data_IF_969536833579
#
_entry.id   IF_969536833579
#
_cell.length_a   1.000
_cell.length_b   1.000
_cell.length_c   1.000
_cell.angle_alpha   90.00
_cell.angle_beta   90.00
_cell.angle_gamma   90.00
#
_symmetry.space_group_name_H-M   'P 1'
#
loop_
_entity.id
_entity.type
_entity.pdbx_description
1 polymer ?
#
# COMPACT_ATOMS: atom_id res chain seq x y z
N UNK A 1 -26.43 57.33 46.60
CA UNK A 1 -26.21 56.00 45.47
C UNK A 1 -26.13 56.90 44.46
N UNK A 2 -25.02 58.06 44.37
CA UNK A 2 -25.10 58.45 43.15
C UNK A 2 -23.08 58.88 42.89
N UNK A 3 -22.21 58.13 43.60
CA UNK A 3 -20.98 58.54 43.61
C UNK A 3 -20.01 57.11 43.11
N UNK A 4 -20.37 56.05 42.65
CA UNK A 4 -19.49 54.79 42.32
C UNK A 4 -19.57 54.45 41.47
N UNK A 5 -20.55 55.31 40.05
CA UNK A 5 -20.65 54.89 38.75
C UNK A 5 -19.20 55.91 38.04
N UNK A 6 -18.69 56.97 38.70
CA UNK A 6 -18.00 57.66 37.74
C UNK A 6 -16.76 57.27 37.71
N UNK A 7 -16.29 56.17 38.68
CA UNK A 7 -14.70 55.88 38.42
C UNK A 7 -14.79 54.59 37.99
N UNK A 8 -15.91 53.93 37.60
CA UNK A 8 -16.45 52.95 36.87
C UNK A 8 -15.89 53.18 35.51
N UNK A 9 -16.57 54.16 34.84
CA UNK A 9 -16.59 54.76 33.59
C UNK A 9 -15.08 55.17 33.33
N UNK A 10 -14.10 55.04 34.46
CA UNK A 10 -13.02 56.53 34.19
C UNK A 10 -11.80 54.67 33.95
N UNK A 11 -12.17 54.08 34.37
CA UNK A 11 -11.49 52.71 34.07
C UNK A 11 -11.75 52.06 32.86
N UNK A 12 -12.67 52.05 32.36
CA UNK A 12 -13.67 51.23 30.94
C UNK A 12 -12.82 52.13 29.85
N UNK A 13 -12.20 53.55 29.87
CA UNK A 13 -11.50 54.65 28.88
C UNK A 13 -9.92 53.70 29.23
N UNK A 14 -9.31 53.55 30.22
CA UNK A 14 -8.04 52.79 30.70
C UNK A 14 -7.72 51.54 29.53
N UNK A 15 -8.71 50.86 29.59
CA UNK A 15 -8.48 49.62 28.58
C UNK A 15 -8.66 49.18 27.48
N UNK A 16 -9.50 50.71 26.63
CA UNK A 16 -9.34 50.75 25.44
C UNK A 16 -7.87 51.33 25.13
N UNK A 17 -7.23 51.88 25.65
CA UNK A 17 -6.23 52.39 24.82
C UNK A 17 -4.71 51.52 24.47
N UNK A 18 -4.62 50.61 25.29
CA UNK A 18 -3.91 49.60 24.98
C UNK A 18 -3.36 48.79 23.88
N UNK A 19 -4.39 48.50 23.04
CA UNK A 19 -4.49 47.79 21.53
C UNK A 19 -4.24 48.92 20.30
N UNK A 20 -3.84 49.51 20.67
CA UNK A 20 -3.06 50.69 19.75
C UNK A 20 -1.52 50.87 19.66
N UNK A 21 -0.79 49.66 19.64
CA UNK A 21 0.59 49.77 19.30
C UNK A 21 1.50 48.79 19.00
N UNK A 22 0.75 48.01 17.70
CA UNK A 22 1.61 47.54 16.95
C UNK A 22 2.05 48.14 15.89
N UNK A 23 3.36 48.98 16.41
CA UNK A 23 4.38 49.30 15.26
C UNK A 23 4.84 48.12 14.31
N UNK A 24 4.42 47.90 13.58
CA UNK A 24 5.46 47.73 11.95
C UNK A 24 6.50 48.48 11.80
N UNK A 25 7.68 47.67 12.02
CA UNK A 25 8.94 48.64 11.94
C UNK A 25 8.94 47.93 11.09
N UNK A 26 9.04 48.54 9.85
CA UNK A 26 9.24 47.99 8.67
C UNK A 26 11.02 48.93 8.15
N UNK A 27 12.03 47.54 8.81
CA UNK A 27 13.28 48.27 8.38
C UNK A 27 13.44 47.75 6.75
N UNK A 28 13.75 49.41 6.63
CA UNK A 28 13.66 49.15 4.58
C UNK A 28 15.47 48.47 5.09
N UNK A 29 16.01 47.65 4.90
CA UNK A 29 17.33 47.17 4.67
C UNK A 29 17.63 47.83 3.18
N UNK A 30 18.30 48.46 2.48
CA UNK A 30 19.06 49.13 1.71
C UNK A 30 20.01 48.07 0.89
N UNK A 31 19.39 47.27 -0.64
CA UNK A 31 20.12 46.15 -1.14
C UNK A 31 19.71 44.77 -0.48
N UNK A 32 18.98 44.26 -0.36
CA UNK A 32 18.42 42.97 -0.29
C UNK A 32 17.70 42.62 -0.35
N UNK A 33 16.63 42.17 -1.56
CA UNK A 33 15.19 41.52 -1.24
C UNK A 33 15.52 40.36 -1.39
N UNK A 34 15.68 40.11 -0.37
CA UNK A 34 15.47 38.31 0.00
C UNK A 34 13.79 37.97 -0.16
N UNK A 35 13.87 37.41 -1.28
CA UNK A 35 12.18 36.45 -1.26
C UNK A 35 12.50 35.54 -0.88
N UNK A 36 11.60 35.17 0.51
CA UNK A 36 11.31 34.13 0.99
C UNK A 36 10.85 32.96 0.06
N UNK A 37 11.65 32.07 -0.21
CA UNK A 37 10.71 30.75 -1.26
C UNK A 37 10.18 30.40 -0.25
N UNK A 38 9.07 30.00 -1.06
CA UNK A 38 8.14 29.02 -0.23
C UNK A 38 9.02 27.74 0.10
N UNK A 39 8.71 26.99 1.14
CA UNK A 39 9.36 25.91 1.56
C UNK A 39 8.66 24.72 0.82
N UNK A 40 9.60 24.25 0.11
CA UNK A 40 9.19 22.92 -1.20
C UNK A 40 9.05 21.83 -0.35
N UNK A 41 8.07 21.49 0.14
CA UNK A 41 8.40 20.37 0.95
C UNK A 41 8.36 19.25 -0.24
N UNK A 42 9.40 18.27 -0.45
CA UNK A 42 9.66 17.47 -1.35
C UNK A 42 9.28 15.99 -0.36
N UNK A 43 7.94 15.47 -0.79
CA UNK A 43 7.10 14.17 -0.20
C UNK A 43 7.76 13.11 -1.47
N UNK A 44 8.87 12.79 -0.54
CA UNK A 44 9.22 11.50 -1.47
C UNK A 44 8.50 10.52 -1.66
N UNK A 45 7.35 10.00 -2.47
CA UNK A 45 6.64 8.96 -3.20
C UNK A 45 7.49 7.95 -3.23
N UNK A 46 7.22 6.44 -2.62
CA UNK A 46 7.64 5.60 -2.70
C UNK A 46 7.86 5.33 -4.91
N UNK A 47 9.18 4.53 -5.27
CA UNK A 47 8.46 4.49 -6.81
C UNK A 47 7.72 3.62 -7.21
N UNK A 48 6.46 3.32 -7.53
CA UNK A 48 6.02 2.45 -8.22
C UNK A 48 6.57 1.29 -8.49
N UNK A 49 7.97 1.17 -9.01
CA UNK A 49 8.85 0.00 -9.71
C UNK A 49 10.06 0.27 -9.28
N UNK A 50 11.30 -0.52 -8.50
CA UNK A 50 12.20 -0.78 -8.19
C UNK A 50 13.03 -1.21 -9.46
N UNK A 51 14.11 -1.10 -9.64
CA UNK A 51 15.13 -2.03 -10.94
C UNK A 51 15.99 -2.18 -10.13
N UNK A 52 16.32 -3.68 -9.88
CA UNK A 52 17.14 -4.58 -9.30
C UNK A 52 17.93 -4.96 -10.56
N UNK A 53 19.58 -5.33 -9.92
CA UNK A 53 20.15 -6.27 -10.86
C UNK A 53 19.51 -7.52 -11.88
N UNK A 54 18.39 -8.42 -11.00
CA UNK A 54 17.80 -9.29 -11.41
C UNK A 54 16.45 -9.33 -11.47
N UNK A 55 15.97 -8.25 -11.43
CA UNK A 55 14.07 -8.36 -10.80
C UNK A 55 14.07 -6.33 -11.24
N UNK A 56 12.67 -6.68 -11.61
CA UNK A 56 11.63 -5.29 -11.75
C UNK A 56 10.77 -5.66 -10.38
N UNK A 57 11.09 -4.80 -9.21
CA UNK A 57 9.95 -5.11 -7.71
C UNK A 57 8.85 -3.66 -8.12
N UNK A 58 7.98 -4.41 -7.83
CA UNK A 58 6.35 -3.65 -7.92
C UNK A 58 6.15 -3.44 -6.66
N UNK A 59 6.06 -1.66 -5.81
CA UNK A 59 5.00 -1.44 -4.76
C UNK A 59 3.55 -1.78 -4.88
N UNK A 60 3.12 -3.02 -4.38
CA UNK A 60 1.55 -3.57 -4.55
C UNK A 60 0.95 -2.79 -3.86
N UNK A 61 1.02 -2.13 -2.16
CA UNK A 61 0.59 -0.79 -1.61
C UNK A 61 0.18 0.43 -2.46
N UNK A 62 1.01 1.03 -3.08
CA UNK A 62 0.66 2.30 -3.80
C UNK A 62 0.26 1.56 -5.68
N UNK A 63 0.34 0.51 -5.86
CA UNK A 63 -0.46 -0.11 -6.70
C UNK A 63 -1.77 -0.15 -7.03
N UNK A 64 -2.18 -0.88 -5.98
CA UNK A 64 -3.44 -0.93 -5.42
C UNK A 64 -4.20 0.35 -5.07
N UNK A 65 -3.59 1.74 -4.71
CA UNK A 65 -3.78 2.67 -4.11
C UNK A 65 -4.43 3.65 -5.78
N UNK A 66 -3.90 3.03 -6.87
CA UNK A 66 -4.33 3.70 -7.94
C UNK A 66 -5.54 2.97 -8.74
N UNK A 67 -5.41 1.44 -8.04
CA UNK A 67 -6.38 0.70 -9.04
C UNK A 67 -7.18 -0.29 -8.01
N UNK A 68 -8.23 -0.52 -7.87
CA UNK A 68 -9.18 -1.36 -7.05
C UNK A 68 -8.82 -2.30 -7.92
N UNK A 69 -7.82 -3.01 -6.99
CA UNK A 69 -7.93 -4.73 -6.95
C UNK A 69 -8.85 -5.35 -5.31
N UNK A 70 -9.01 -6.83 -5.51
CA UNK A 70 -9.53 -7.38 -4.68
C UNK A 70 -8.28 -7.98 -4.11
N UNK A 71 -7.64 -9.23 -5.07
CA UNK A 71 -7.13 -10.38 -4.87
C UNK A 71 -5.78 -10.27 -5.13
N UNK A 72 -5.04 -11.16 -4.54
CA UNK A 72 -3.52 -11.18 -5.24
C UNK A 72 -3.51 -11.93 -6.55
N UNK A 73 -4.08 -12.12 -7.33
CA UNK A 73 -4.14 -13.12 -8.28
C UNK A 73 -4.72 -11.41 -8.90
N UNK A 74 -5.68 -10.60 -8.70
CA UNK A 74 -5.95 -9.47 -9.83
C UNK A 74 -4.34 -8.19 -9.94
N UNK A 75 -3.81 -8.73 -8.93
CA UNK A 75 -3.16 -7.83 -8.96
C UNK A 75 -1.91 -8.17 -10.07
N UNK A 76 -1.47 -9.13 -10.78
CA UNK A 76 -1.07 -9.86 -11.09
C UNK A 76 -1.65 -9.36 -12.72
N UNK A 77 -2.61 -8.90 -12.84
CA UNK A 77 -3.12 -8.46 -13.96
C UNK A 77 -2.89 -6.90 -14.53
N UNK A 78 -2.40 -6.18 -13.32
CA UNK A 78 -2.09 -5.13 -13.43
C UNK A 78 -0.73 -4.61 -13.64
N UNK A 79 0.09 -5.73 -13.52
CA UNK A 79 1.74 -5.67 -13.66
C UNK A 79 2.03 -5.44 -14.77
N UNK A 80 2.84 -4.39 -15.44
CA UNK A 80 3.24 -4.26 -16.85
C UNK A 80 4.25 -5.51 -16.49
N UNK A 81 4.01 -6.13 -18.16
CA UNK A 81 5.05 -7.23 -18.25
C UNK A 81 4.41 -8.57 -18.25
N UNK A 82 3.53 -8.53 -17.36
CA UNK A 82 2.91 -10.04 -17.08
C UNK A 82 1.61 -9.84 -18.04
N UNK A 83 0.96 -11.41 -18.60
CA UNK A 83 0.09 -11.44 -19.51
C UNK A 83 -0.93 -12.25 -18.42
N UNK A 84 -2.34 -12.24 -18.21
CA UNK A 84 -2.66 -13.15 -17.92
C UNK A 84 -3.49 -13.29 -18.47
N UNK A 85 -3.85 -14.33 -19.03
CA UNK A 85 -4.74 -15.32 -19.39
C UNK A 85 -5.86 -16.27 -18.80
N UNK A 86 -6.75 -16.38 -18.59
CA UNK A 86 -7.92 -17.28 -17.35
C UNK A 86 -7.37 -17.07 -16.25
N UNK A 87 -6.79 -18.44 -16.25
CA UNK A 87 -6.05 -18.89 -14.63
C UNK A 87 -4.49 -19.25 -14.93
N UNK A 88 -3.84 -18.62 -16.04
CA UNK A 88 -2.68 -18.76 -16.58
C UNK A 88 -1.60 -17.43 -16.50
N UNK A 89 -0.68 -17.12 -16.48
CA UNK A 89 0.28 -15.93 -16.00
C UNK A 89 1.54 -16.58 -16.33
N UNK A 90 1.90 -15.18 -17.25
CA UNK A 90 3.14 -15.53 -18.31
C UNK A 90 3.90 -14.32 -18.07
N UNK A 91 5.27 -13.99 -18.09
CA UNK A 91 5.99 -12.52 -18.26
C UNK A 91 6.39 -12.75 -19.90
N UNK A 92 6.01 -11.75 -20.50
CA UNK A 92 6.07 -11.26 -22.08
C UNK A 92 7.72 -11.28 -21.97
N UNK A 93 7.84 -12.24 -23.32
CA UNK A 93 9.25 -12.54 -23.53
C UNK A 93 10.25 -13.63 -22.92
N UNK A 94 9.37 -14.28 -22.04
CA UNK A 94 9.75 -15.63 -21.33
C UNK A 94 8.85 -16.96 -21.79
N UNK A 95 9.98 -18.02 -22.24
CA UNK A 95 8.97 -19.13 -22.60
C UNK A 95 8.39 -19.82 -21.84
N UNK A 96 9.29 -19.75 -20.48
CA UNK A 96 8.79 -20.43 -18.99
C UNK A 96 8.36 -19.72 -17.87
N UNK A 97 7.20 -19.56 -17.07
CA UNK A 97 7.35 -18.68 -16.28
C UNK A 97 6.60 -19.42 -14.77
N UNK A 98 7.42 -19.18 -13.81
CA UNK A 98 7.22 -19.91 -12.59
C UNK A 98 6.78 -18.93 -11.06
N UNK A 99 5.64 -19.22 -10.58
CA UNK A 99 5.40 -18.49 -9.56
C UNK A 99 6.14 -18.93 -8.14
N UNK A 100 6.67 -18.12 -7.68
CA UNK A 100 7.37 -18.07 -6.01
C UNK A 100 6.38 -17.34 -5.37
N UNK A 101 7.17 -17.66 -4.06
CA UNK A 101 6.21 -16.89 -2.76
C UNK A 101 6.81 -16.81 -1.64
N UNK A 102 7.57 -15.92 -1.43
CA UNK A 102 8.65 -15.19 -0.63
C UNK A 102 9.78 -15.81 -0.85
N UNK A 103 10.16 -15.74 -1.95
CA UNK A 103 11.68 -16.40 -2.80
C UNK A 103 11.91 -17.95 -2.31
N UNK A 104 11.00 -18.73 -2.12
CA UNK A 104 10.74 -20.04 -2.08
C UNK A 104 10.39 -21.02 -3.54
N UNK A 105 10.18 -21.58 -3.92
CA UNK A 105 9.24 -22.59 -4.68
C UNK A 105 8.47 -23.03 -3.96
N UNK A 106 7.20 -23.33 -4.46
CA UNK A 106 6.11 -23.90 -3.69
C UNK A 106 6.31 -25.16 -4.23
N UNK A 107 5.86 -26.35 -3.46
CA UNK A 107 5.15 -27.58 -3.69
C UNK A 107 4.18 -27.99 -4.37
N UNK A 108 2.73 -27.04 -4.65
CA UNK A 108 2.07 -26.50 -4.71
C UNK A 108 1.96 -26.87 -6.13
N UNK A 109 1.18 -27.06 -7.04
CA UNK A 109 1.06 -27.15 -8.62
C UNK A 109 0.44 -25.76 -8.87
N UNK A 110 0.64 -25.16 -10.01
CA UNK A 110 0.12 -24.07 -10.85
C UNK A 110 -1.05 -23.61 -9.76
N UNK A 111 -2.08 -24.68 -11.07
CA UNK A 111 -3.86 -24.24 -10.27
C UNK A 111 -3.76 -24.47 -8.79
N UNK A 112 -3.25 -24.70 -7.74
CA UNK A 112 -3.33 -24.28 -6.37
C UNK A 112 -2.50 -23.18 -6.30
N UNK A 113 -1.68 -22.86 -6.36
CA UNK A 113 -1.38 -21.59 -6.17
C UNK A 113 -1.80 -20.49 -6.42
N UNK A 114 -2.90 -20.41 -7.85
CA UNK A 114 -3.51 -19.63 -8.35
C UNK A 114 -5.17 -19.76 -7.51
N UNK A 115 -5.31 -20.55 -6.91
CA UNK A 115 -6.58 -20.42 -6.10
C UNK A 115 -6.15 -19.82 -4.91
N UNK A 116 -4.80 -19.96 -4.29
CA UNK A 116 -4.02 -19.19 -3.00
C UNK A 116 -4.43 -17.93 -3.53
N UNK A 117 -4.02 -18.29 -4.62
CA UNK A 117 -4.02 -16.16 -4.86
C UNK A 117 -5.06 -15.40 -5.51
N UNK A 118 -5.94 -16.13 -5.80
CA UNK A 118 -7.91 -15.56 -5.66
C UNK A 118 -8.23 -15.67 -4.24
N UNK A 119 -7.80 -16.83 -3.46
CA UNK A 119 -8.47 -16.54 -1.92
C UNK A 119 -7.77 -15.22 -0.94
N UNK A 120 -6.63 -14.92 -1.63
CA UNK A 120 -5.78 -14.12 -0.70
C UNK A 120 -6.32 -12.66 -1.42
N UNK A 121 -6.22 -11.72 -0.08
CA UNK A 121 -6.64 -10.13 -0.33
C UNK A 121 -5.17 -9.50 -0.61
N UNK A 122 -5.65 -8.58 -1.89
CA UNK A 122 -4.03 -8.05 -2.38
C UNK A 122 -3.54 -7.35 -1.33
N UNK A 123 -4.51 -6.86 -0.24
CA UNK A 123 -3.81 -6.32 0.84
C UNK A 123 -2.71 -6.86 1.80
N UNK A 124 -2.23 -8.04 1.36
CA UNK A 124 -1.43 -9.12 2.36
C UNK A 124 -0.05 -9.03 1.03
N UNK A 125 -0.29 -8.71 0.13
CA UNK A 125 1.10 -8.51 -0.64
C UNK A 125 1.65 -7.33 -0.58
N UNK A 126 3.38 -7.33 -0.21
CA UNK A 126 3.89 -6.34 0.05
C UNK A 126 4.50 -6.11 -1.55
N UNK A 127 4.99 -6.80 -2.42
CA UNK A 127 5.75 -6.66 -3.70
C UNK A 127 5.34 -7.84 -4.46
N UNK A 128 5.69 -7.54 -5.94
CA UNK A 128 5.73 -8.61 -6.36
C UNK A 128 7.25 -8.68 -7.29
N UNK A 129 7.98 -9.38 -7.77
CA UNK A 129 9.03 -9.51 -8.24
C UNK A 129 9.08 -9.99 -9.23
N UNK A 130 9.32 -9.67 -10.44
CA UNK A 130 9.75 -9.86 -12.09
C UNK A 130 10.99 -10.54 -11.69
N UNK A 131 11.60 -12.03 -12.59
CA UNK A 131 12.76 -12.02 -12.89
C UNK A 131 12.65 -12.76 -13.94
N UNK A 132 13.52 -12.28 -15.17
CA UNK A 132 13.27 -12.70 -16.32
C UNK A 132 14.05 -14.13 -16.91
N UNK A 133 15.17 -13.91 -15.82
CA UNK A 133 16.06 -15.27 -15.63
C UNK A 133 15.75 -15.41 -14.35
N UNK A 134 15.86 -16.43 -13.46
CA UNK A 134 15.58 -16.72 -12.52
C UNK A 134 16.94 -17.56 -12.02
N UNK A 135 17.97 -17.07 -10.78
CA UNK A 135 18.64 -17.29 -10.20
C UNK A 135 18.47 -18.70 -9.97
N UNK A 136 19.87 -19.44 -9.60
CA UNK A 136 19.66 -20.77 -8.99
C UNK A 136 19.32 -20.91 -8.10
N UNK A 137 19.32 -19.72 -6.76
CA UNK A 137 18.69 -20.48 -5.65
C UNK A 137 17.00 -20.67 -5.32
N UNK A 138 16.54 -20.33 -6.44
CA UNK A 138 15.06 -20.46 -6.83
C UNK A 138 14.51 -21.75 -7.35
N UNK A 139 15.80 -22.57 -7.58
CA UNK A 139 15.58 -24.01 -8.03
C UNK A 139 14.77 -24.56 -9.20
N UNK A 140 14.89 -23.10 -9.92
CA UNK A 140 13.60 -23.31 -11.30
C UNK A 140 14.48 -22.80 -12.39
N UNK A 141 14.01 -23.16 -13.38
CA UNK A 141 14.63 -22.39 -14.77
C UNK A 141 13.64 -21.55 -15.51
N UNK A 142 13.97 -20.94 -16.17
CA UNK A 142 13.06 -19.36 -17.21
C UNK A 142 12.99 -18.41 -16.18
N UNK A 143 12.05 -17.72 -16.63
CA UNK A 143 11.46 -16.33 -15.56
C UNK A 143 10.41 -16.78 -14.45
N UNK A 144 10.64 -16.14 -13.69
CA UNK A 144 9.85 -16.51 -12.54
C UNK A 144 9.24 -14.67 -11.92
N UNK A 145 8.05 -15.31 -11.37
CA UNK A 145 6.91 -13.83 -10.77
C UNK A 145 6.92 -14.67 -8.96
N UNK A 146 7.85 -13.59 -8.41
CA UNK A 146 7.98 -13.88 -6.99
C UNK A 146 7.44 -13.14 -5.95
N UNK A 147 6.08 -13.44 -6.02
CA UNK A 147 5.43 -12.68 -5.04
C UNK A 147 5.83 -12.31 -3.30
N UNK A 148 5.85 -11.40 -2.88
CA UNK A 148 6.36 -11.11 -1.23
C UNK A 148 5.27 -10.75 -0.65
N UNK A 149 4.78 -11.52 0.30
CA UNK A 149 3.80 -11.45 1.30
C UNK A 149 4.27 -10.74 2.60
N UNK A 150 3.39 -9.98 2.95
CA UNK A 150 3.74 -9.04 3.93
C UNK A 150 3.70 -9.83 5.37
N UNK A 151 5.05 -9.72 6.19
CA UNK A 151 4.79 -10.39 7.03
C UNK A 151 4.70 -9.77 8.01
N UNK A 152 3.62 -10.11 9.07
CA UNK A 152 2.34 -9.87 10.26
C UNK A 152 3.37 -9.75 11.20
N UNK A 153 4.11 -9.17 11.72
CA UNK A 153 5.11 -8.70 13.13
C UNK A 153 4.41 -9.29 13.93
N UNK A 154 3.15 -8.68 14.44
CA UNK A 154 2.79 -9.23 15.90
C UNK A 154 1.84 -10.18 15.75
N UNK A 155 0.88 -10.49 16.94
CA UNK A 155 -0.06 -11.61 17.25
C UNK A 155 -1.25 -10.83 16.80
N UNK A 156 -1.64 -11.60 15.71
CA UNK A 156 -3.23 -11.16 14.65
C UNK A 156 -3.72 -12.31 14.19
N UNK A 157 -5.11 -12.10 14.69
CA UNK A 157 -6.52 -13.10 14.03
C UNK A 157 -6.56 -12.35 13.06
N UNK A 158 -6.35 -12.94 11.55
CA UNK A 158 -7.39 -12.71 10.48
C UNK A 158 -8.79 -13.40 9.96
N UNK A 159 -9.98 -12.66 10.37
CA UNK A 159 -10.39 -13.88 9.73
C UNK A 159 -11.31 -13.23 8.01
N UNK A 160 -10.65 -13.87 6.51
CA UNK A 160 -11.25 -13.49 5.51
C UNK A 160 -12.70 -14.04 5.00
N UNK A 161 -13.67 -13.99 4.72
CA UNK A 161 -15.19 -14.29 3.98
C UNK A 161 -15.48 -13.45 2.72
N UNK A 162 -15.17 -14.59 2.06
CA UNK A 162 -15.35 -14.51 0.36
C UNK A 162 -16.61 -15.05 0.13
N UNK A 163 -17.37 -14.46 -0.64
CA UNK A 163 -18.57 -14.48 -1.15
C UNK A 163 -18.82 -14.68 -2.48
N UNK A 164 -18.87 -15.74 -3.72
CA UNK A 164 -18.46 -15.30 -4.87
C UNK A 164 -20.02 -16.09 -5.71
N UNK A 165 -20.63 -15.71 -6.11
CA UNK A 165 -21.83 -15.64 -7.14
C UNK A 165 -21.92 -15.94 -8.50
N UNK A 166 -21.48 -17.12 -9.06
CA UNK A 166 -21.64 -17.56 -10.27
C UNK A 166 -22.85 -17.65 -11.45
N UNK A 167 -23.17 -17.30 -12.01
CA UNK A 167 -24.45 -17.22 -12.47
C UNK A 167 -24.17 -17.44 -14.44
N UNK A 168 -24.31 -19.17 -14.28
CA UNK A 168 -24.54 -19.60 -16.11
C UNK A 168 -25.77 -20.00 -16.35
N UNK A 169 -25.87 -21.28 -16.15
CA UNK A 169 -27.52 -21.71 -16.30
C UNK A 169 -28.43 -22.33 -15.29
N UNK A 170 -27.40 -21.90 -13.67
CA UNK A 170 -27.90 -22.45 -12.17
C UNK A 170 -26.60 -21.13 -11.62
N UNK A 171 -27.69 -20.81 -10.32
CA UNK A 171 -26.97 -20.00 -9.93
C UNK A 171 -26.06 -20.97 -9.00
N UNK A 172 -25.06 -20.36 -8.89
CA UNK A 172 -24.10 -21.67 -8.14
C UNK A 172 -23.67 -20.33 -6.96
N UNK A 173 -23.96 -20.18 -5.61
CA UNK A 173 -23.04 -19.23 -4.66
C UNK A 173 -21.73 -20.27 -4.58
N UNK A 174 -20.39 -19.93 -4.19
CA UNK A 174 -19.50 -20.07 -3.40
C UNK A 174 -19.23 -19.55 -2.58
N UNK A 175 -19.20 -19.96 -0.80
CA UNK A 175 -18.75 -18.88 0.38
C UNK A 175 -16.98 -19.92 0.74
N UNK A 176 -16.06 -19.10 0.79
CA UNK A 176 -14.78 -19.46 1.90
C UNK A 176 -14.47 -18.70 2.58
N UNK A 177 -14.52 -19.44 3.86
CA UNK A 177 -13.94 -18.78 5.20
C UNK A 177 -12.85 -18.96 5.50
N UNK A 178 -11.64 -18.15 5.74
CA UNK A 178 -10.13 -18.25 5.40
C UNK A 178 -9.85 -17.76 7.19
N UNK A 179 -9.76 -18.50 8.24
CA UNK A 179 -9.24 -18.04 8.85
C UNK A 179 -7.97 -18.15 9.27
N UNK A 180 -7.36 -17.04 9.77
CA UNK A 180 -5.52 -17.57 10.11
C UNK A 180 -5.09 -16.49 11.41
N UNK A 181 -4.51 -17.46 12.49
CA UNK A 181 -3.93 -16.73 13.59
C UNK A 181 -2.79 -17.12 13.76
N UNK A 182 -1.86 -16.22 13.86
CA UNK A 182 -0.38 -16.04 13.84
C UNK A 182 0.19 -14.97 15.02
N UNK A 183 0.79 -16.27 15.41
CA UNK A 183 2.14 -15.61 16.88
C UNK A 183 3.59 -15.68 16.52
N UNK A 184 4.35 -14.86 17.10
CA UNK A 184 5.58 -14.53 16.91
C UNK A 184 6.55 -16.54 16.39
N UNK A 185 5.49 -17.60 17.34
CA UNK A 185 6.47 -18.95 16.69
C UNK A 185 5.52 -19.99 16.10
N UNK A 186 4.30 -19.53 16.63
CA UNK A 186 2.60 -20.50 15.42
C UNK A 186 2.46 -19.54 14.80
N UNK A 187 1.62 -20.66 13.49
CA UNK A 187 0.64 -20.01 12.70
C UNK A 187 -0.20 -21.35 12.69
N UNK A 188 -1.52 -20.83 12.67
CA UNK A 188 -2.41 -22.01 12.67
C UNK A 188 -3.53 -21.24 11.68
N UNK A 189 -3.73 -22.02 10.34
CA UNK A 189 -4.29 -21.62 8.92
C UNK A 189 -5.77 -22.59 8.58
N UNK A 190 -6.60 -21.80 8.90
CA UNK A 190 -8.08 -22.81 8.86
C UNK A 190 -8.65 -22.76 7.35
N UNK A 191 -9.01 -23.11 6.48
CA UNK A 191 -9.81 -22.62 5.37
C UNK A 191 -11.11 -23.31 5.02
N UNK A 192 -12.04 -23.37 4.94
CA UNK A 192 -13.20 -24.20 4.75
C UNK A 192 -14.00 -23.41 3.58
#
# INVERSE_FOLDING_TARGET
MKTAIVPFLLLLNVLVAVNAQTKDSVILVKDSITVKLPDVYVTSERPLVTVTDDALSFDVPNLIMAKPVNTAFDILGEIPGLVKEGDNVSIIGVPATNIIINGRRSSMSLSQIVELLKSTSASKVKSIELLYSSPPKYGVKGGSINIIMEKKVNEDLSADISLTGKQAFYFSPTGLVNLSYSKKKYSLDLSY
#
